data_IF_369015903337
#
_entry.id   IF_369015903337
#
_cell.length_a   1.000
_cell.length_b   1.000
_cell.length_c   1.000
_cell.angle_alpha   90.00
_cell.angle_beta   90.00
_cell.angle_gamma   90.00
#
_symmetry.space_group_name_H-M   'P 1'
#
loop_
_entity.id
_entity.type
_entity.pdbx_description
1 polymer ?
#
# COMPACT_ATOMS: atom_id res chain seq x y z
N UNK A 1 -16.04 -27.04 37.37
CA UNK A 1 -14.88 -26.69 36.22
C UNK A 1 -15.32 -25.10 36.19
N UNK A 2 -16.71 -24.80 35.67
CA UNK A 2 -17.17 -23.30 35.63
C UNK A 2 -17.15 -22.08 36.52
N UNK A 3 -17.37 -22.50 37.87
CA UNK A 3 -17.21 -21.47 38.41
C UNK A 3 -16.04 -20.65 38.99
N UNK A 4 -15.16 -21.96 38.51
CA UNK A 4 -13.52 -20.94 38.50
C UNK A 4 -12.88 -20.52 37.47
N UNK A 5 -13.19 -21.04 36.29
CA UNK A 5 -13.34 -19.87 35.04
C UNK A 5 -13.98 -18.64 35.52
N UNK A 6 -14.96 -18.45 35.38
CA UNK A 6 -15.96 -17.18 36.10
C UNK A 6 -15.45 -16.29 37.21
N UNK A 7 -14.71 -16.95 38.43
CA UNK A 7 -13.78 -15.92 39.05
C UNK A 7 -12.54 -15.94 38.82
N UNK A 8 -11.33 -16.83 37.71
CA UNK A 8 -10.97 -16.24 37.09
C UNK A 8 -11.12 -15.27 35.88
N UNK A 9 -11.95 -15.44 35.43
CA UNK A 9 -12.39 -14.19 34.67
C UNK A 9 -13.40 -12.34 35.53
N UNK A 10 -13.35 -12.96 36.30
CA UNK A 10 -13.64 -11.70 37.57
C UNK A 10 -12.88 -11.32 37.53
N UNK A 11 -11.35 -11.65 38.29
CA UNK A 11 -10.06 -11.27 38.81
C UNK A 11 -9.25 -10.82 37.31
N UNK A 12 -9.38 -11.11 36.34
CA UNK A 12 -8.78 -10.94 35.52
C UNK A 12 -9.71 -9.28 34.23
N UNK A 13 -11.08 -9.07 34.81
CA UNK A 13 -11.77 -8.47 34.30
C UNK A 13 -11.38 -6.92 35.49
N UNK A 14 -11.26 -7.23 36.49
CA UNK A 14 -11.61 -5.95 37.97
C UNK A 14 -9.53 -5.80 37.67
N UNK A 15 -8.82 -6.60 37.26
CA UNK A 15 -7.07 -6.23 37.51
C UNK A 15 -6.78 -4.48 37.02
N UNK A 16 -7.26 -3.92 37.73
CA UNK A 16 -6.75 -2.36 37.75
C UNK A 16 -5.14 -2.73 37.25
N UNK A 17 -4.99 -1.94 36.05
CA UNK A 17 -3.35 -2.17 36.07
C UNK A 17 -2.45 -1.22 36.97
N UNK A 18 -1.27 -1.46 36.65
CA UNK A 18 -0.62 -0.77 37.62
C UNK A 18 0.08 0.67 37.01
N UNK A 19 -0.03 1.60 37.97
CA UNK A 19 0.88 3.13 37.66
C UNK A 19 1.96 2.76 36.48
N UNK A 20 2.76 1.67 37.06
CA UNK A 20 4.09 1.06 35.90
C UNK A 20 3.80 1.00 34.64
N UNK A 21 2.46 -0.16 34.44
CA UNK A 21 2.03 -0.84 33.20
C UNK A 21 1.81 0.44 32.30
N UNK A 22 0.53 1.25 33.46
CA UNK A 22 0.08 2.54 32.68
C UNK A 22 0.75 3.57 31.97
N UNK A 23 2.01 3.95 32.55
CA UNK A 23 3.01 4.85 32.41
C UNK A 23 4.03 4.05 31.23
N UNK A 24 4.26 2.99 31.45
CA UNK A 24 4.67 1.87 30.40
C UNK A 24 4.33 1.50 28.55
N UNK A 25 2.65 1.61 29.07
CA UNK A 25 1.81 1.70 28.29
C UNK A 25 1.88 3.34 27.19
N UNK A 26 1.84 4.16 27.99
CA UNK A 26 1.90 5.28 27.26
C UNK A 26 3.30 5.85 26.56
N UNK A 27 4.30 5.40 27.33
CA UNK A 27 5.67 5.67 26.33
C UNK A 27 5.59 4.68 24.96
N UNK A 28 4.79 3.39 24.89
CA UNK A 28 4.83 2.36 23.97
C UNK A 28 3.43 3.26 22.94
N UNK A 29 2.66 3.73 23.42
CA UNK A 29 1.84 4.02 22.58
C UNK A 29 2.50 5.48 21.77
N UNK A 30 3.22 6.12 22.25
CA UNK A 30 3.64 7.58 21.77
C UNK A 30 4.55 7.03 20.91
N UNK A 31 5.62 5.78 21.29
CA UNK A 31 6.75 5.62 20.07
C UNK A 31 5.99 5.42 18.87
N UNK A 32 4.72 4.45 18.87
CA UNK A 32 4.35 3.44 17.67
C UNK A 32 3.92 4.99 17.27
N UNK A 33 3.17 5.83 17.83
CA UNK A 33 2.25 6.77 16.94
C UNK A 33 3.43 7.59 16.11
N UNK A 34 4.71 7.76 16.46
CA UNK A 34 5.56 8.65 15.92
C UNK A 34 6.01 7.99 14.70
N UNK A 35 6.07 6.67 14.89
CA UNK A 35 6.38 5.39 13.76
C UNK A 35 5.51 5.41 13.02
N UNK A 36 3.95 5.41 12.90
CA UNK A 36 2.95 5.28 12.22
C UNK A 36 2.95 6.92 11.68
N UNK A 37 3.14 7.76 12.07
CA UNK A 37 3.07 9.03 11.16
C UNK A 37 4.09 8.87 10.48
N UNK A 38 5.55 8.87 10.98
CA UNK A 38 6.70 8.51 9.44
C UNK A 38 6.13 7.77 8.96
N UNK A 39 5.64 6.88 8.86
CA UNK A 39 5.53 5.74 8.05
C UNK A 39 4.27 6.31 6.91
N UNK A 40 3.58 6.76 7.50
CA UNK A 40 2.51 7.78 6.52
C UNK A 40 2.88 8.64 6.00
N UNK A 41 3.71 9.88 6.44
CA UNK A 41 4.49 10.91 5.90
C UNK A 41 5.44 10.25 4.60
N UNK A 42 6.29 9.13 4.75
CA UNK A 42 6.80 8.35 3.83
C UNK A 42 6.07 7.39 2.92
N UNK A 43 4.97 7.26 3.18
CA UNK A 43 4.24 6.31 2.22
C UNK A 43 3.54 7.74 1.35
N UNK A 44 2.94 8.31 1.60
CA UNK A 44 2.54 9.88 0.63
C UNK A 44 3.38 10.34 -0.12
N UNK A 45 5.14 10.68 0.37
CA UNK A 45 5.79 11.08 -0.08
C UNK A 45 6.02 9.89 -1.41
N UNK A 46 5.99 8.55 -1.77
CA UNK A 46 6.18 7.85 -2.21
C UNK A 46 4.98 7.60 -3.40
N UNK A 47 3.75 7.71 -2.56
CA UNK A 47 2.69 7.26 -3.80
C UNK A 47 2.42 8.85 -4.59
N UNK A 48 3.34 10.21 -4.12
CA UNK A 48 3.42 10.86 -4.84
C UNK A 48 4.13 10.86 -5.95
N UNK A 49 5.74 10.39 -5.72
CA UNK A 49 6.35 9.78 -7.17
C UNK A 49 5.96 8.94 -7.83
N UNK A 50 5.10 7.73 -7.43
CA UNK A 50 4.57 6.47 -8.19
C UNK A 50 3.30 7.24 -8.70
N UNK A 51 2.45 8.05 -8.62
CA UNK A 51 1.40 8.30 -9.54
C UNK A 51 1.07 8.52 -10.52
N UNK A 52 2.00 8.62 -11.59
CA UNK A 52 1.93 8.16 -12.87
C UNK A 52 1.81 6.56 -13.36
N UNK A 53 2.54 5.83 -12.49
CA UNK A 53 2.55 4.61 -12.67
C UNK A 53 1.48 3.76 -11.62
N UNK A 54 0.93 4.06 -10.83
CA UNK A 54 -0.19 3.60 -10.10
C UNK A 54 -1.40 4.04 -10.90
N UNK A 55 -1.85 5.13 -12.12
CA UNK A 55 -2.80 4.91 -13.15
C UNK A 55 -3.24 3.85 -14.46
N UNK A 56 -1.74 2.98 -13.78
CA UNK A 56 -1.64 1.37 -14.48
C UNK A 56 -1.78 0.63 -13.95
N UNK A 57 -1.68 0.47 -12.35
CA UNK A 57 -1.61 -0.62 -11.28
C UNK A 57 -3.10 -1.29 -11.20
N UNK A 58 -3.21 -2.29 -11.25
CA UNK A 58 -4.19 -3.10 -10.65
C UNK A 58 -4.60 -3.21 -9.38
N UNK A 59 -6.06 -2.22 -9.45
CA UNK A 59 -6.41 -2.09 -8.42
C UNK A 59 -6.99 -2.98 -7.36
N UNK A 60 -6.96 -4.04 -7.74
CA UNK A 60 -6.78 -5.64 -6.83
C UNK A 60 -5.99 -5.78 -5.93
N UNK A 61 -4.64 -5.56 -6.82
CA UNK A 61 -3.33 -5.67 -6.55
C UNK A 61 -3.11 -5.09 -5.31
N UNK A 62 -3.45 -3.55 -5.44
CA UNK A 62 -3.36 -2.42 -4.73
C UNK A 62 -4.24 -2.22 -3.40
N UNK A 63 -5.39 -2.79 -3.47
CA UNK A 63 -6.02 -3.30 -2.40
C UNK A 63 -5.35 -4.46 -1.52
N UNK A 64 -5.04 -5.65 -2.28
CA UNK A 64 -4.72 -6.49 -1.50
C UNK A 64 -2.77 -5.85 -0.57
N UNK A 65 -2.33 -5.41 -1.15
CA UNK A 65 -1.19 -4.90 -0.45
C UNK A 65 -1.08 -3.59 0.74
N UNK A 66 -2.44 -2.83 0.32
CA UNK A 66 -2.80 -1.75 1.50
C UNK A 66 -2.88 -2.86 2.77
N UNK A 67 -4.19 -4.09 2.34
CA UNK A 67 -4.31 -4.78 3.22
C UNK A 67 -3.72 -5.88 3.81
N UNK A 68 -2.43 -6.15 3.36
CA UNK A 68 -1.39 -6.59 4.05
C UNK A 68 -0.74 -5.90 4.94
N UNK A 69 -0.59 -4.57 4.56
CA UNK A 69 0.41 -3.52 4.91
C UNK A 69 -0.44 -3.21 6.63
N UNK A 70 -1.85 -3.25 6.37
CA UNK A 70 -2.58 -2.72 7.66
C UNK A 70 -2.83 -3.84 8.53
N UNK A 71 -2.83 -4.72 7.92
CA UNK A 71 -2.81 -6.34 9.10
C UNK A 71 -1.36 -5.99 9.83
N UNK A 72 -0.13 -6.25 8.98
CA UNK A 72 1.25 -5.75 9.62
C UNK A 72 1.20 -4.77 10.91
N UNK A 73 0.27 -3.79 10.83
CA UNK A 73 0.62 -2.78 11.17
C UNK A 73 -0.39 -2.71 12.49
N UNK A 74 -1.48 -3.82 12.69
CA UNK A 74 -2.56 -4.06 13.47
C UNK A 74 -1.26 -5.25 14.17
N UNK A 75 -0.47 -5.96 14.15
CA UNK A 75 0.51 -7.17 14.31
C UNK A 75 1.47 -6.33 15.91
N UNK A 76 1.99 -5.32 14.78
CA UNK A 76 3.14 -4.70 15.79
C UNK A 76 2.40 -3.85 16.43
N UNK A 77 1.42 -3.01 16.85
CA UNK A 77 1.03 -2.73 17.49
C UNK A 77 0.31 -3.59 18.84
N UNK A 78 -0.12 -4.22 18.67
CA UNK A 78 -0.28 -5.58 19.43
C UNK A 78 1.25 -6.23 19.87
N UNK A 79 2.35 -6.57 19.37
CA UNK A 79 2.85 -6.81 19.82
C UNK A 79 3.86 -5.52 20.60
N UNK A 80 3.49 -4.40 20.50
CA UNK A 80 4.55 -3.39 21.13
C UNK A 80 3.51 -2.50 21.73
N UNK A 81 2.62 -2.44 22.21
CA UNK A 81 1.50 -1.27 22.93
C UNK A 81 0.84 -2.65 23.61
N UNK A 82 -0.47 -3.73 22.93
CA UNK A 82 -1.24 -4.21 23.42
C UNK A 82 -0.63 -5.21 25.05
N UNK A 83 0.33 -5.60 24.26
CA UNK A 83 1.23 -6.78 24.92
C UNK A 83 1.66 -6.21 26.53
N UNK A 84 1.50 -4.86 26.85
CA UNK A 84 2.00 -4.36 27.95
C UNK A 84 0.75 -4.52 29.12
N UNK A 85 -0.01 -4.28 28.64
CA UNK A 85 -1.57 -4.71 29.42
C UNK A 85 -2.14 -5.95 29.65
N UNK A 86 -2.03 -6.33 28.11
CA UNK A 86 -2.55 -7.96 28.00
C UNK A 86 -1.63 -9.19 27.76
N UNK A 87 -1.22 -10.47 28.91
CA UNK A 87 -0.52 -11.05 29.18
C UNK A 87 -0.77 -12.37 27.68
N UNK A 88 -1.67 -12.40 27.23
CA UNK A 88 -1.74 -13.54 26.74
C UNK A 88 -1.54 -12.88 25.36
N UNK A 89 -0.98 -11.85 24.71
CA UNK A 89 -0.80 -11.17 23.52
C UNK A 89 0.59 -12.10 23.78
N UNK A 90 0.94 -13.36 22.59
CA UNK A 90 2.17 -13.86 22.41
C UNK A 90 3.19 -13.02 21.62
N UNK A 91 3.79 -12.02 21.82
CA UNK A 91 4.23 -11.36 21.13
C UNK A 91 5.45 -11.75 19.95
N UNK A 92 5.87 -12.89 20.47
CA UNK A 92 6.93 -13.52 19.52
C UNK A 92 6.05 -14.04 17.96
N UNK A 93 4.79 -14.18 18.28
CA UNK A 93 4.36 -14.80 17.31
C UNK A 93 3.71 -13.63 16.40
N UNK A 94 3.06 -12.22 17.20
CA UNK A 94 2.79 -11.14 16.33
C UNK A 94 3.82 -10.28 16.22
N UNK A 95 4.86 -10.42 16.19
CA UNK A 95 6.26 -10.03 15.44
C UNK A 95 6.80 -10.89 14.05
N UNK A 96 6.35 -12.19 14.33
CA UNK A 96 6.65 -13.34 13.66
C UNK A 96 5.72 -12.87 12.07
N UNK A 97 4.35 -12.85 12.76
CA UNK A 97 3.27 -12.49 11.58
C UNK A 97 3.79 -11.19 10.83
N UNK A 98 4.12 -9.98 11.79
CA UNK A 98 4.51 -8.67 10.86
C UNK A 98 5.66 -9.28 9.89
N UNK A 99 6.37 -9.58 10.25
CA UNK A 99 7.45 -9.95 9.57
C UNK A 99 7.27 -10.79 8.33
N UNK A 100 6.15 -11.93 8.75
CA UNK A 100 5.51 -12.38 7.03
C UNK A 100 5.08 -11.26 6.48
N UNK A 101 4.40 -10.27 6.79
CA UNK A 101 3.46 -9.53 6.36
C UNK A 101 4.29 -8.43 5.69
N UNK A 102 5.62 -7.78 5.79
CA UNK A 102 6.16 -7.43 5.11
C UNK A 102 6.98 -8.16 4.20
N UNK A 103 7.37 -9.33 3.92
CA UNK A 103 7.39 -10.28 2.89
C UNK A 103 6.45 -10.68 2.01
N UNK A 104 5.28 -10.47 2.21
CA UNK A 104 4.08 -9.88 1.22
C UNK A 104 4.07 -9.22 0.70
N UNK A 105 3.83 -7.83 1.14
CA UNK A 105 3.89 -6.53 1.02
C UNK A 105 5.02 -6.54 0.05
N UNK A 106 6.21 -6.65 0.46
CA UNK A 106 7.52 -6.65 -0.57
C UNK A 106 7.06 -7.68 -2.15
N UNK A 107 6.79 -8.55 -1.70
CA UNK A 107 6.44 -9.44 -2.99
C UNK A 107 5.37 -9.14 -3.96
N UNK A 108 4.28 -8.24 -3.18
CA UNK A 108 2.83 -7.67 -4.12
C UNK A 108 3.49 -6.44 -4.32
N UNK A 109 4.09 -5.73 -3.61
CA UNK A 109 4.55 -4.35 -4.65
C UNK A 109 5.16 -4.53 -5.79
N UNK A 110 6.09 -5.51 -5.31
CA UNK A 110 7.06 -5.48 -7.04
C UNK A 110 6.52 -6.71 -7.82
N UNK A 111 5.03 -7.06 -7.64
CA UNK A 111 4.21 -7.44 -8.90
C UNK A 111 3.56 -6.26 -9.41
N UNK A 112 3.26 -5.56 -8.55
CA UNK A 112 2.38 -4.17 -8.89
C UNK A 112 3.02 -3.41 -9.60
N UNK A 113 4.41 -2.84 -9.52
CA UNK A 113 5.27 -2.18 -10.01
C UNK A 113 5.36 -2.45 -11.80
N UNK A 114 6.08 -4.25 -11.49
CA UNK A 114 6.43 -4.64 -12.78
C UNK A 114 4.84 -4.61 -13.69
N UNK A 115 3.94 -5.06 -13.39
CA UNK A 115 2.41 -5.17 -13.72
C UNK A 115 1.93 -3.38 -14.62
N UNK A 116 2.42 -2.48 -13.52
CA UNK A 116 2.03 -1.10 -13.71
C UNK A 116 3.00 -0.72 -15.22
N UNK A 117 4.22 -1.29 -15.09
CA UNK A 117 5.49 -1.15 -15.92
C UNK A 117 4.63 -1.19 -17.75
N UNK A 118 4.26 -2.69 -17.36
CA UNK A 118 4.09 -3.19 -18.70
C UNK A 118 2.82 -2.71 -18.95
N UNK A 119 1.61 -2.71 -18.67
CA UNK A 119 0.21 -1.53 -18.74
C UNK A 119 0.68 -0.47 -19.15
N UNK A 120 1.71 0.41 -18.83
CA UNK A 120 2.06 2.26 -18.92
C UNK A 120 2.85 1.83 -20.46
N UNK A 121 3.30 0.77 -20.82
CA UNK A 121 4.31 0.32 -22.41
C UNK A 121 2.96 0.10 -23.41
N UNK A 122 2.22 -0.75 -22.87
CA UNK A 122 1.21 -1.54 -23.84
C UNK A 122 0.16 0.00 -24.11
N UNK A 123 -0.56 0.86 -23.27
CA UNK A 123 -0.67 1.72 -23.51
C UNK A 123 -0.05 2.43 -24.25
N UNK A 124 0.97 3.20 -24.17
CA UNK A 124 1.97 4.16 -24.97
C UNK A 124 1.81 3.23 -26.40
N UNK A 125 1.99 2.00 -26.86
CA UNK A 125 1.96 1.07 -27.96
C UNK A 125 0.40 1.89 -28.71
N UNK A 126 -0.81 1.04 -27.66
CA UNK A 126 -1.89 1.38 -28.21
C UNK A 126 -1.75 3.11 -28.91
N UNK A 127 -1.83 4.33 -27.98
CA UNK A 127 -1.82 5.58 -28.50
C UNK A 127 -1.24 5.52 -29.42
N UNK A 128 0.48 5.16 -29.80
CA UNK A 128 1.25 5.61 -30.93
C UNK A 128 0.13 5.28 -31.89
N UNK A 129 -0.36 3.72 -31.97
CA UNK A 129 -1.41 2.73 -33.48
C UNK A 129 -2.15 4.25 -33.54
N UNK A 130 -2.86 4.39 -32.61
CA UNK A 130 -4.46 5.00 -33.11
C UNK A 130 -4.01 6.54 -33.46
N UNK A 131 -2.71 7.49 -33.09
CA UNK A 131 -1.84 8.40 -33.62
C UNK A 131 -1.46 8.16 -35.26
N UNK A 132 -0.90 6.93 -35.61
CA UNK A 132 -0.75 6.89 -36.99
C UNK A 132 -1.83 6.28 -37.60
N UNK A 133 -3.08 5.79 -37.29
CA UNK A 133 -4.36 5.95 -38.17
C UNK A 133 -4.83 7.38 -38.26
N UNK A 134 -5.02 8.18 -37.36
CA UNK A 134 -5.69 9.41 -37.11
C UNK A 134 -4.53 10.35 -38.71
N UNK A 135 -3.08 10.18 -38.63
CA UNK A 135 -2.01 10.72 -39.29
C UNK A 135 -2.68 10.44 -40.65
N UNK A 136 -3.07 8.65 -41.21
CA UNK A 136 -3.21 8.28 -41.94
C UNK A 136 -4.85 8.59 -42.67
N UNK A 137 -5.36 9.44 -41.79
CA UNK A 137 -6.84 9.76 -42.53
C UNK A 137 -7.78 8.54 -42.16
N UNK A 138 -7.37 7.59 -41.52
CA UNK A 138 -8.29 6.40 -41.77
C UNK A 138 -9.11 6.73 -40.50
N UNK A 139 -10.32 6.39 -40.70
CA UNK A 139 -11.31 6.81 -39.64
C UNK A 139 -10.78 7.96 -38.38
N UNK A 140 -10.61 9.14 -38.79
CA UNK A 140 -10.19 10.22 -37.89
C UNK A 140 -10.98 10.33 -36.89
N UNK A 141 -12.04 10.85 -36.93
CA UNK A 141 -13.11 11.25 -35.86
C UNK A 141 -13.16 9.78 -34.76
N UNK A 142 -13.23 9.06 -35.27
CA UNK A 142 -13.55 7.49 -34.47
C UNK A 142 -12.24 7.59 -33.76
N UNK A 143 -11.19 7.19 -34.17
CA UNK A 143 -9.76 7.08 -33.55
C UNK A 143 -8.96 8.74 -32.65
N UNK A 144 -9.97 9.87 -33.00
CA UNK A 144 -9.42 10.98 -32.61
C UNK A 144 -10.57 10.84 -30.87
N UNK A 145 -11.56 10.54 -31.13
CA UNK A 145 -12.17 10.33 -29.80
C UNK A 145 -11.93 9.21 -28.93
N UNK A 146 -11.38 8.11 -29.05
CA UNK A 146 -10.77 6.99 -28.70
C UNK A 146 -9.46 7.50 -27.82
N UNK A 147 -8.60 7.97 -28.46
CA UNK A 147 -7.67 8.85 -28.35
C UNK A 147 -7.60 9.69 -27.02
N UNK A 148 -8.77 10.77 -27.33
CA UNK A 148 -8.66 11.90 -26.57
C UNK A 148 -9.10 10.97 -24.99
N UNK A 149 -9.95 9.99 -25.54
CA UNK A 149 -11.32 9.46 -24.18
C UNK A 149 -10.09 8.26 -23.30
N UNK A 150 -8.69 7.90 -23.76
CA UNK A 150 -8.00 7.29 -23.07
C UNK A 150 -6.64 8.39 -22.83
N UNK A 151 -6.92 9.44 -22.60
CA UNK A 151 -5.82 10.52 -22.21
C UNK A 151 -4.59 10.59 -22.76
N UNK A 152 -4.14 9.82 -23.39
CA UNK A 152 -3.08 9.02 -24.88
C UNK A 152 -2.16 11.00 -24.63
N UNK A 153 -1.26 10.83 -24.29
CA UNK A 153 0.00 11.43 -24.54
C UNK A 153 0.72 11.61 -25.85
N UNK A 154 0.85 12.69 -27.35
CA UNK A 154 1.11 12.94 -28.33
C UNK A 154 3.08 11.78 -28.31
N UNK A 155 2.48 11.24 -29.24
CA UNK A 155 3.87 10.32 -29.15
C UNK A 155 4.85 11.31 -30.14
N UNK A 156 5.89 12.14 -29.52
CA UNK A 156 6.13 12.40 -30.58
C UNK A 156 7.61 11.58 -31.11
N UNK A 157 7.42 11.30 -32.69
CA UNK A 157 8.49 10.56 -32.91
C UNK A 157 9.78 11.31 -32.78
N UNK A 158 11.03 10.55 -32.00
CA UNK A 158 12.55 10.73 -31.82
C UNK A 158 12.69 11.39 -33.31
N UNK A 159 12.45 11.19 -34.70
CA UNK A 159 12.71 11.62 -36.18
C UNK A 159 12.79 13.00 -35.98
N UNK A 160 12.09 13.79 -35.36
CA UNK A 160 11.76 15.37 -35.39
C UNK A 160 12.75 15.91 -34.81
N UNK A 161 13.53 15.50 -33.96
CA UNK A 161 14.81 16.50 -32.88
C UNK A 161 15.92 16.22 -34.20
N UNK A 162 15.85 15.67 -35.30
CA UNK A 162 16.92 15.14 -36.58
C UNK A 162 17.02 16.95 -37.27
N UNK A 163 16.33 17.82 -37.49
CA UNK A 163 15.48 18.61 -37.67
C UNK A 163 16.00 19.71 -36.87
N UNK A 164 16.31 20.34 -36.82
CA UNK A 164 16.47 21.71 -36.32
C UNK A 164 18.26 21.75 -36.94
N UNK A 165 18.57 23.17 -37.38
CA UNK A 165 19.49 23.96 -38.35
C UNK A 165 20.54 23.50 -37.60
#
# INVERSE_FOLDING_TARGET
MLRNFFRYLDAEINKIPTNQEINALEKRKAYFSAFFYSYVILSFGMAFFAQPLLKYADPVLLMLDGFIISFGLVCIYRAGVTSVVNSEINKKAMFFCFFVCIIFAIIVTTILFKDGIQNSIEHDKYCANLQHLIQRNIDPEKNSTIFNNLYCRLQYNNTLLKISP
#
